data_IF_369785643983
#
_entry.id   IF_369785643983
#
_cell.length_a   1.000
_cell.length_b   1.000
_cell.length_c   1.000
_cell.angle_alpha   90.00
_cell.angle_beta   90.00
_cell.angle_gamma   90.00
#
_symmetry.space_group_name_H-M   'P 1'
#
loop_
_entity.id
_entity.type
_entity.pdbx_description
1 polymer ?
#
# COMPACT_ATOMS: atom_id res chain seq x y z
N UNK A 1 -18.43 15.23 -23.63
CA UNK A 1 -17.89 14.94 -22.56
C UNK A 1 -19.08 13.73 -21.19
N UNK A 2 -19.63 13.19 -21.97
CA UNK A 2 -20.65 12.53 -21.08
C UNK A 2 -20.23 11.93 -19.44
N UNK A 3 -20.96 12.64 -18.20
CA UNK A 3 -20.90 12.00 -17.08
C UNK A 3 -22.11 10.93 -16.58
N UNK A 4 -21.68 9.66 -17.12
CA UNK A 4 -22.21 8.84 -16.47
C UNK A 4 -22.85 8.78 -15.05
N UNK A 5 -24.07 9.11 -14.33
CA UNK A 5 -23.90 9.53 -12.87
C UNK A 5 -24.08 8.05 -12.36
N UNK A 6 -22.78 7.93 -11.64
CA UNK A 6 -23.17 7.11 -10.54
C UNK A 6 -24.96 6.75 -9.97
N UNK A 7 -24.97 5.69 -9.69
CA UNK A 7 -26.35 5.19 -9.50
C UNK A 7 -26.64 6.00 -8.16
N UNK A 8 -27.01 6.77 -8.04
CA UNK A 8 -27.71 7.94 -6.80
C UNK A 8 -28.45 7.05 -5.53
N UNK A 9 -27.88 7.33 -4.27
CA UNK A 9 -28.63 6.70 -3.12
C UNK A 9 -29.34 5.49 -2.67
N UNK A 10 -30.26 5.16 -4.05
CA UNK A 10 -31.27 3.79 -4.43
C UNK A 10 -29.91 2.25 -4.29
N UNK A 11 -28.98 1.80 -4.79
CA UNK A 11 -28.35 0.77 -4.48
C UNK A 11 -26.84 1.62 -4.01
N UNK A 12 -27.12 0.89 -2.71
CA UNK A 12 -25.25 1.30 -1.86
C UNK A 12 -24.91 0.18 -2.36
N UNK A 13 -23.87 0.93 -2.87
CA UNK A 13 -23.13 -0.20 -3.42
C UNK A 13 -21.88 -1.22 -2.16
N UNK A 14 -21.77 -2.13 -2.27
CA UNK A 14 -21.12 -3.15 -1.60
C UNK A 14 -19.77 -2.25 -0.59
N UNK A 15 -19.58 -2.31 0.76
CA UNK A 15 -18.53 -1.80 0.86
C UNK A 15 -17.19 -2.47 0.47
N UNK A 16 -16.31 -2.25 0.67
CA UNK A 16 -14.66 -2.84 0.15
C UNK A 16 -13.68 -2.70 1.48
N UNK A 17 -13.44 -3.70 1.70
CA UNK A 17 -12.02 -4.48 2.22
C UNK A 17 -11.18 -3.95 1.14
N UNK A 18 -9.74 -2.98 1.63
CA UNK A 18 -8.83 -2.33 1.35
C UNK A 18 -7.68 -3.29 1.35
N UNK A 19 -6.51 -3.67 0.38
CA UNK A 19 -5.47 -4.38 0.63
C UNK A 19 -4.70 -3.12 -0.23
N UNK A 20 -3.81 -2.48 0.42
CA UNK A 20 -2.98 -1.68 -0.34
C UNK A 20 -1.22 -1.79 0.61
N UNK A 21 -0.57 -2.17 -0.86
CA UNK A 21 0.97 -2.41 -0.83
C UNK A 21 1.53 -1.41 -0.69
N UNK A 22 2.76 -1.12 0.15
CA UNK A 22 3.82 -0.67 0.27
C UNK A 22 4.85 -0.12 -1.22
N UNK A 23 5.69 1.23 -1.13
CA UNK A 23 6.26 0.80 -2.29
C UNK A 23 6.91 2.36 -2.35
N UNK A 24 7.20 3.29 -1.30
CA UNK A 24 7.78 4.19 -1.32
C UNK A 24 7.14 5.45 -1.65
N UNK A 25 7.35 6.35 -2.70
CA UNK A 25 7.07 7.32 -3.59
C UNK A 25 5.67 6.80 -4.73
N UNK A 26 5.91 5.55 -5.15
CA UNK A 26 4.58 4.51 -5.78
C UNK A 26 3.79 4.62 -4.87
N UNK A 27 3.42 4.88 -3.51
CA UNK A 27 2.34 5.16 -3.02
C UNK A 27 1.38 6.26 -3.33
N UNK A 28 1.71 7.36 -4.13
CA UNK A 28 0.96 8.53 -4.47
C UNK A 28 0.44 7.85 -5.62
N UNK A 29 0.04 6.74 -6.24
CA UNK A 29 -0.28 5.96 -6.95
C UNK A 29 -1.61 5.64 -6.34
N UNK A 30 -1.57 4.69 -5.34
CA UNK A 30 -2.75 4.18 -4.40
C UNK A 30 -3.22 5.45 -3.64
N UNK A 31 -3.17 7.03 -3.36
CA UNK A 31 -3.44 8.18 -3.50
C UNK A 31 -4.26 8.56 -4.34
N UNK A 32 -3.85 8.58 -5.73
CA UNK A 32 -4.96 8.43 -6.88
C UNK A 32 -6.06 7.51 -7.00
N UNK A 33 -5.67 6.35 -6.42
CA UNK A 33 -6.77 5.24 -6.58
C UNK A 33 -7.93 5.58 -5.09
N UNK A 34 -7.17 6.20 -4.40
CA UNK A 34 -8.39 6.35 -3.00
C UNK A 34 -9.03 7.38 -3.29
N UNK A 35 -8.49 8.42 -3.61
CA UNK A 35 -9.07 9.78 -3.86
C UNK A 35 -10.35 9.57 -5.06
N UNK A 36 -9.92 8.82 -6.25
CA UNK A 36 -11.02 8.16 -7.30
C UNK A 36 -12.22 7.43 -6.60
N UNK A 37 -12.05 6.25 -5.89
CA UNK A 37 -12.64 5.63 -5.12
C UNK A 37 -13.60 6.27 -4.36
N UNK A 38 -13.17 6.95 -3.50
CA UNK A 38 -14.07 8.17 -2.40
C UNK A 38 -14.62 8.67 -3.37
N UNK A 39 -14.21 9.62 -4.45
CA UNK A 39 -14.90 10.95 -5.13
C UNK A 39 -15.98 10.01 -6.28
N UNK A 40 -16.18 8.42 -6.25
CA UNK A 40 -17.00 7.51 -6.80
C UNK A 40 -18.25 7.17 -5.79
N UNK A 41 -17.77 7.79 -4.24
CA UNK A 41 -18.68 7.25 -3.08
C UNK A 41 -18.40 6.05 -3.28
N UNK A 42 -17.73 4.98 -3.10
CA UNK A 42 -17.54 3.97 -2.85
C UNK A 42 -17.01 3.74 -1.39
N UNK A 43 -18.23 2.91 -0.38
CA UNK A 43 -17.83 2.86 0.44
C UNK A 43 -16.59 1.74 1.11
N UNK A 44 -15.95 2.45 2.17
CA UNK A 44 -15.34 1.50 2.59
C UNK A 44 -15.01 0.96 4.13
N UNK A 45 -14.84 -0.50 4.22
CA UNK A 45 -14.92 -1.23 5.66
C UNK A 45 -13.60 -1.15 6.55
N UNK A 46 -13.08 -1.35 5.96
CA UNK A 46 -11.31 -2.02 6.54
C UNK A 46 -10.34 -1.88 5.65
N UNK A 47 -9.06 -1.31 6.22
CA UNK A 47 -8.10 -1.12 4.97
C UNK A 47 -6.25 -1.86 5.78
N UNK A 48 -6.28 -2.82 4.91
CA UNK A 48 -5.07 -3.68 5.39
C UNK A 48 -3.46 -2.48 4.87
N UNK A 49 -2.59 -1.93 5.13
CA UNK A 49 -1.64 -1.21 4.72
C UNK A 49 -0.16 -1.54 4.89
N UNK A 50 0.49 -1.36 4.43
CA UNK A 50 1.90 -2.04 4.51
C UNK A 50 3.05 -0.40 4.27
N UNK A 51 3.98 -0.12 4.91
CA UNK A 51 4.79 1.20 4.23
C UNK A 51 3.65 2.63 3.84
N UNK A 52 4.00 2.58 2.81
CA UNK A 52 3.13 3.75 2.03
C UNK A 52 1.60 3.50 2.12
N UNK A 53 1.64 2.29 1.59
CA UNK A 53 0.01 1.79 2.11
C UNK A 53 -0.51 1.91 3.66
N UNK A 54 0.14 1.95 4.29
CA UNK A 54 0.17 2.35 5.36
C UNK A 54 -0.16 3.81 5.52
N UNK A 55 0.57 4.32 5.47
CA UNK A 55 0.82 6.14 5.39
C UNK A 55 -0.85 6.75 4.66
N UNK A 56 -1.27 6.35 3.99
CA UNK A 56 -2.47 6.17 2.69
C UNK A 56 -3.62 5.85 3.29
N UNK A 57 -3.71 4.57 4.21
CA UNK A 57 -4.46 3.98 5.15
C UNK A 57 -5.01 5.41 5.91
N UNK A 58 -3.80 5.82 7.00
CA UNK A 58 -4.31 7.02 8.59
C UNK A 58 -4.17 8.04 7.81
N UNK A 59 -3.83 8.74 6.94
CA UNK A 59 -4.14 9.42 5.82
C UNK A 59 -5.82 9.87 5.59
N UNK A 60 -6.21 8.65 4.84
CA UNK A 60 -7.68 8.56 4.61
C UNK A 60 -8.56 8.76 5.61
N UNK A 61 -8.32 7.24 6.99
CA UNK A 61 -8.75 7.83 8.43
C UNK A 61 -8.88 9.20 9.28
N UNK A 62 -7.66 9.76 8.85
CA UNK A 62 -7.85 11.19 9.55
C UNK A 62 -8.74 12.00 9.22
N UNK A 63 -8.64 12.29 7.80
CA UNK A 63 -9.43 12.94 7.30
C UNK A 63 -11.11 12.75 7.13
N UNK A 64 -11.00 11.09 6.66
CA UNK A 64 -12.59 10.47 7.42
C UNK A 64 -13.42 11.14 8.72
N UNK A 65 -12.48 11.05 9.71
CA UNK A 65 -13.10 11.93 11.22
C UNK A 65 -13.15 13.09 11.04
N UNK A 66 -13.04 13.74 10.31
CA UNK A 66 -13.07 15.28 9.91
C UNK A 66 -14.26 15.72 9.25
N UNK A 67 -14.16 15.10 8.09
CA UNK A 67 -15.04 15.15 7.03
C UNK A 67 -15.56 14.11 6.21
N UNK A 68 -14.96 12.82 6.35
CA UNK A 68 -16.01 11.80 6.08
C UNK A 68 -15.39 11.96 4.44
N UNK A 69 -15.79 11.44 3.38
CA UNK A 69 -14.95 10.83 2.19
C UNK A 69 -14.62 12.51 1.62
N UNK A 70 -14.84 13.30 1.72
CA UNK A 70 -14.51 14.45 1.34
C UNK A 70 -13.39 15.16 2.15
N UNK A 71 -13.11 14.76 3.44
CA UNK A 71 -12.16 15.04 4.32
C UNK A 71 -10.91 13.86 3.83
N UNK A 72 -11.55 12.95 3.69
CA UNK A 72 -10.19 11.98 3.43
C UNK A 72 -9.33 12.32 2.12
N UNK A 73 -10.36 12.65 1.47
CA UNK A 73 -9.63 13.25 0.03
C UNK A 73 -8.90 14.30 -0.05
N UNK A 74 -9.28 15.27 0.71
CA UNK A 74 -8.30 16.45 1.50
C UNK A 74 -7.32 15.97 1.93
N UNK A 75 -7.37 15.42 3.02
CA UNK A 75 -6.29 14.79 3.97
C UNK A 75 -4.99 14.07 2.93
N UNK A 76 -5.28 12.98 1.85
CA UNK A 76 -4.27 12.60 1.15
C UNK A 76 -3.72 13.75 0.28
N UNK A 77 -4.40 14.33 -0.25
CA UNK A 77 -3.92 15.26 -0.67
C UNK A 77 -3.21 16.70 0.34
N UNK A 78 -3.48 16.61 1.00
CA UNK A 78 -2.28 17.52 2.19
C UNK A 78 -0.96 16.33 2.64
N UNK A 79 -1.13 15.19 3.10
CA UNK A 79 -0.20 14.37 3.23
C UNK A 79 0.87 13.80 2.24
N UNK A 80 0.11 13.89 0.89
CA UNK A 80 1.35 13.42 0.07
C UNK A 80 2.00 14.84 -0.82
N UNK A 81 1.47 16.06 -0.59
CA UNK A 81 2.14 17.21 -0.85
C UNK A 81 2.82 17.94 0.61
N UNK A 82 2.82 17.46 1.56
CA UNK A 82 4.04 17.88 2.55
C UNK A 82 4.46 16.67 2.73
N UNK A 83 4.55 15.40 1.52
CA UNK A 83 5.71 14.35 1.70
C UNK A 83 6.72 15.23 0.50
N UNK A 84 6.01 15.55 -0.64
CA UNK A 84 6.55 16.64 -1.70
C UNK A 84 7.68 17.62 -1.59
N UNK A 85 7.12 18.47 -0.07
CA UNK A 85 7.35 19.81 -0.20
C UNK A 85 8.77 19.50 1.32
N UNK A 86 8.82 18.08 1.36
CA UNK A 86 10.19 17.49 2.36
C UNK A 86 11.22 17.04 1.67
N UNK A 87 11.13 17.11 0.32
CA UNK A 87 12.33 16.83 -0.79
C UNK A 87 13.31 18.40 -0.96
N UNK A 88 14.38 18.18 -0.25
CA UNK A 88 15.54 19.03 -0.30
C UNK A 88 15.24 19.97 -1.70
N UNK A 89 15.11 21.48 -2.39
CA UNK A 89 15.06 21.91 -3.51
C UNK A 89 16.22 21.47 -4.56
N UNK A 90 17.61 21.11 -3.79
CA UNK A 90 18.75 20.68 -5.11
C UNK A 90 18.11 19.32 -5.33
N UNK A 91 17.74 18.40 -4.91
CA UNK A 91 17.46 16.96 -5.46
C UNK A 91 16.10 17.15 -6.43
N UNK A 92 15.47 18.30 -6.17
CA UNK A 92 14.29 18.18 -7.13
C UNK A 92 14.80 18.80 -8.44
N UNK A 93 16.12 19.83 -7.74
CA UNK A 93 16.47 20.93 -9.37
C UNK A 93 17.68 19.90 -10.21
N UNK A 94 18.29 18.29 -9.51
CA UNK A 94 18.69 17.67 -10.39
C UNK A 94 18.41 16.49 -11.11
N UNK A 95 16.85 16.07 -10.37
CA UNK A 95 16.28 15.03 -10.71
C UNK A 95 15.65 16.05 -12.17
N UNK A 96 15.43 17.25 -12.35
CA UNK A 96 14.69 18.00 -13.18
C UNK A 96 16.08 18.49 -14.40
N UNK A 97 16.98 17.97 -13.82
CA UNK A 97 18.43 18.36 -14.97
C UNK A 97 18.75 17.28 -15.51
N UNK A 98 18.55 16.14 -15.15
CA UNK A 98 18.47 14.45 -15.38
C UNK A 98 17.06 13.32 -15.48
N UNK A 99 15.84 13.95 -16.45
CA UNK A 99 14.98 13.16 -16.00
C UNK A 99 15.20 11.83 -16.49
N UNK A 100 16.12 11.29 -17.26
CA UNK A 100 16.18 10.36 -17.97
C UNK A 100 16.70 9.29 -17.79
N UNK A 101 17.92 9.75 -16.75
CA UNK A 101 18.95 8.87 -15.79
C UNK A 101 19.60 8.13 -17.25
N UNK A 102 20.17 8.78 -18.42
CA UNK A 102 20.65 7.90 -19.57
C UNK A 102 22.28 8.08 -19.25
N UNK A 103 22.59 6.65 -18.42
CA UNK A 103 23.88 6.21 -17.87
C UNK A 103 25.04 6.87 -17.60
N UNK A 104 25.19 8.44 -18.20
CA UNK A 104 26.91 8.70 -17.72
C UNK A 104 27.30 9.63 -16.90
N UNK A 105 25.99 9.50 -15.38
CA UNK A 105 26.46 9.21 -14.15
C UNK A 105 25.69 9.22 -13.09
N UNK A 106 25.80 8.11 -11.78
CA UNK A 106 24.91 7.80 -11.39
C UNK A 106 24.30 8.52 -10.82
N UNK A 107 22.75 8.81 -10.80
CA UNK A 107 21.81 9.87 -10.04
C UNK A 107 22.55 9.54 -8.51
N UNK A 108 22.07 10.87 -7.68
CA UNK A 108 22.66 11.21 -6.30
C UNK A 108 21.97 9.43 -5.70
N UNK A 109 20.71 9.38 -5.81
CA UNK A 109 19.85 8.38 -5.23
C UNK A 109 20.85 6.94 -5.12
N UNK A 110 21.35 6.85 -6.41
CA UNK A 110 21.95 5.68 -6.75
C UNK A 110 23.25 5.89 -6.09
N UNK A 111 23.93 6.75 -5.82
CA UNK A 111 25.08 6.64 -4.96
C UNK A 111 24.71 6.92 -3.55
N UNK A 112 23.49 7.10 -3.07
CA UNK A 112 23.30 7.28 -1.45
C UNK A 112 22.73 5.85 -1.72
N UNK A 113 22.10 5.12 -2.24
CA UNK A 113 21.75 3.76 -1.95
C UNK A 113 23.18 2.99 -2.13
N UNK A 114 24.18 2.96 -2.68
CA UNK A 114 25.55 2.79 -2.83
C UNK A 114 25.77 2.62 -1.34
N UNK A 115 26.01 3.63 -1.04
CA UNK A 115 26.48 4.44 0.89
C UNK A 115 25.59 3.65 1.62
N UNK A 116 24.52 3.54 1.51
CA UNK A 116 23.30 2.98 2.70
C UNK A 116 23.76 1.16 2.48
N UNK A 117 24.57 0.28 1.37
CA UNK A 117 24.77 -0.89 1.37
C UNK A 117 25.50 -1.12 2.33
N UNK A 118 27.01 -0.42 2.75
CA UNK A 118 28.08 -0.24 2.98
C UNK A 118 28.28 0.17 4.35
N UNK A 119 27.41 1.29 4.82
CA UNK A 119 27.51 1.87 6.06
C UNK A 119 25.77 1.45 6.78
N UNK A 120 25.80 1.24 8.03
CA UNK A 120 24.21 1.12 8.54
C UNK A 120 23.51 2.96 8.80
N UNK A 121 22.68 2.60 9.28
CA UNK A 121 21.77 4.04 9.43
C UNK A 121 22.21 4.58 10.82
N UNK A 122 22.77 3.97 11.33
CA UNK A 122 23.35 4.17 12.70
C UNK A 122 24.77 5.11 12.51
N UNK A 123 25.05 4.60 11.75
CA UNK A 123 26.67 5.57 11.22
C UNK A 123 26.36 6.73 10.05
N UNK A 124 25.33 6.52 9.38
CA UNK A 124 24.98 7.68 8.07
C UNK A 124 24.15 8.55 8.85
N UNK A 125 23.38 8.42 9.60
CA UNK A 125 22.18 9.28 10.79
C UNK A 125 22.50 8.98 12.10
N UNK A 126 23.29 9.40 12.90
CA UNK A 126 23.36 9.11 13.90
C UNK A 126 22.58 10.08 15.18
N UNK A 127 21.54 11.17 14.26
CA UNK A 127 20.98 11.97 15.19
C UNK A 127 19.19 11.59 14.90
N UNK A 128 19.19 10.22 14.30
CA UNK A 128 17.65 9.57 13.54
C UNK A 128 17.03 10.36 12.85
N UNK A 129 17.56 11.33 12.30
CA UNK A 129 16.62 12.38 11.10
C UNK A 129 15.50 11.52 10.32
N UNK A 130 14.50 11.98 10.75
CA UNK A 130 13.37 11.56 9.97
C UNK A 130 12.53 12.74 8.69
N UNK A 131 12.89 13.31 7.93
CA UNK A 131 11.49 14.27 7.57
C UNK A 131 10.15 13.56 7.64
N UNK A 132 9.75 12.19 7.08
CA UNK A 132 8.68 11.60 7.55
C UNK A 132 7.61 12.09 8.50
N UNK A 133 8.42 11.52 9.74
CA UNK A 133 8.48 12.01 10.91
C UNK A 133 7.29 13.25 11.31
N UNK A 134 8.15 14.06 10.99
CA UNK A 134 7.32 15.51 10.80
C UNK A 134 6.78 15.91 10.65
N UNK A 135 6.04 15.48 9.25
CA UNK A 135 4.93 15.44 8.40
C UNK A 135 3.98 14.24 8.83
N UNK A 136 3.87 13.42 9.36
CA UNK A 136 3.36 12.55 10.05
C UNK A 136 2.45 13.37 11.46
N UNK A 137 3.46 13.66 12.12
CA UNK A 137 3.26 14.76 13.45
C UNK A 137 2.14 15.69 13.08
N UNK A 138 2.64 16.34 12.09
CA UNK A 138 2.02 17.83 11.83
C UNK A 138 0.50 17.18 11.12
N UNK A 139 0.16 16.24 10.71
CA UNK A 139 -1.20 15.82 10.05
C UNK A 139 -1.87 14.59 10.45
N UNK A 140 -1.45 13.94 11.71
CA UNK A 140 -2.63 13.31 12.47
C UNK A 140 -2.88 13.14 13.42
N UNK A 141 -3.83 13.27 14.06
CA UNK A 141 -4.82 13.40 15.23
C UNK A 141 -4.97 11.93 15.83
N UNK A 142 -3.67 11.23 16.01
CA UNK A 142 -4.40 9.94 16.40
C UNK A 142 -4.89 9.47 17.40
N UNK A 143 -5.14 10.30 18.33
CA UNK A 143 -6.32 10.32 19.45
C UNK A 143 -7.73 10.65 18.71
N UNK A 144 -7.96 11.04 18.01
CA UNK A 144 -9.43 11.10 17.35
C UNK A 144 -9.81 10.18 16.25
N UNK A 145 -8.58 9.24 15.82
CA UNK A 145 -8.48 8.25 14.80
C UNK A 145 -8.87 7.05 15.86
N UNK A 146 -8.16 6.94 16.80
CA UNK A 146 -8.67 6.20 17.85
C UNK A 146 -9.88 5.65 18.54
N UNK A 147 -10.15 6.89 18.29
CA UNK A 147 -11.34 7.56 18.79
C UNK A 147 -12.60 7.24 18.65
N UNK A 148 -12.81 7.87 17.02
CA UNK A 148 -13.66 8.27 16.09
C UNK A 148 -14.12 7.40 15.00
N UNK A 149 -13.04 7.08 14.44
CA UNK A 149 -12.57 6.27 12.97
C UNK A 149 -13.45 5.14 13.08
N UNK A 150 -14.07 4.82 11.87
CA UNK A 150 -15.40 4.41 11.91
C UNK A 150 -14.62 3.02 10.80
N UNK A 151 -13.62 3.01 10.05
CA UNK A 151 -12.83 2.40 9.46
C UNK A 151 -12.49 1.38 10.33
N UNK A 152 -11.75 0.04 10.32
CA UNK A 152 -10.62 -1.10 10.34
C UNK A 152 -9.44 -0.95 9.81
N UNK A 153 -8.64 -0.34 10.83
CA UNK A 153 -7.21 -0.43 10.13
C UNK A 153 -6.09 -1.50 10.96
N UNK A 154 -5.82 -1.98 9.77
CA UNK A 154 -4.46 -2.77 9.78
C UNK A 154 -3.43 -2.16 9.37
N UNK A 155 -1.92 -1.80 10.58
CA UNK A 155 -0.82 -1.43 10.31
C UNK A 155 -0.30 -2.55 10.33
N UNK A 156 0.94 -2.86 9.18
CA UNK A 156 1.88 -4.15 9.20
C UNK A 156 3.17 -3.36 9.29
N UNK A 157 4.02 -4.14 10.59
CA UNK A 157 5.35 -3.81 11.14
C UNK A 157 6.03 -5.59 11.05
N UNK A 158 6.98 -5.48 10.92
CA UNK A 158 7.93 -6.69 11.38
C UNK A 158 8.69 -6.55 12.66
N UNK A 159 8.63 -7.32 13.57
CA UNK A 159 9.12 -7.39 14.22
C UNK A 159 10.60 -7.76 14.16
N UNK A 160 11.70 -7.26 14.51
CA UNK A 160 13.09 -7.64 14.07
C UNK A 160 13.64 -8.74 14.28
N UNK A 161 13.38 -8.71 16.58
CA UNK A 161 13.95 -9.95 16.64
C UNK A 161 13.09 -11.35 16.72
N UNK A 162 12.48 -11.30 15.75
CA UNK A 162 11.33 -12.77 15.54
C UNK A 162 11.44 -12.92 13.81
N UNK A 163 10.90 -11.52 13.47
CA UNK A 163 10.62 -11.82 11.87
C UNK A 163 9.19 -11.86 11.62
N UNK A 164 8.62 -11.33 13.25
CA UNK A 164 7.21 -11.93 13.38
C UNK A 164 6.54 -10.56 12.65
N UNK A 165 5.47 -10.96 11.68
CA UNK A 165 4.71 -9.53 11.51
C UNK A 165 3.77 -9.39 12.73
N UNK A 166 3.69 -7.88 12.89
CA UNK A 166 3.19 -7.18 13.75
C UNK A 166 1.70 -6.41 13.40
N UNK A 167 0.61 -6.35 13.39
CA UNK A 167 -0.49 -5.60 13.19
C UNK A 167 -0.99 -4.79 14.18
N UNK A 168 -0.95 -3.02 14.08
CA UNK A 168 -1.12 -2.34 15.08
C UNK A 168 -2.98 -2.29 14.15
N UNK A 169 -3.85 -2.50 14.88
CA UNK A 169 -5.01 -2.35 15.03
C UNK A 169 -5.36 -0.61 15.35
N UNK A 170 -6.61 0.26 14.49
CA UNK A 170 -7.20 1.53 14.36
C UNK A 170 -6.97 1.60 16.37
N UNK A 171 -7.34 1.09 17.07
CA UNK A 171 -7.29 1.16 18.83
C UNK A 171 -5.83 1.65 18.85
N UNK A 172 -5.15 1.19 18.74
CA UNK A 172 -3.13 1.02 18.80
C UNK A 172 -2.83 1.95 18.11
N UNK A 173 -3.20 2.32 17.34
CA UNK A 173 -2.02 3.51 16.10
C UNK A 173 -1.84 4.57 17.30
N UNK A 174 -0.47 5.11 16.69
CA UNK A 174 0.16 5.77 17.31
C UNK A 174 1.68 6.14 16.07
N UNK A 175 2.15 7.40 16.19
CA UNK A 175 2.97 7.80 15.15
C UNK A 175 4.09 6.82 15.26
N UNK A 176 4.55 6.13 16.35
CA UNK A 176 5.65 4.87 16.43
C UNK A 176 4.98 3.79 15.50
N UNK A 177 4.21 3.11 15.34
CA UNK A 177 3.10 2.27 14.39
C UNK A 177 3.23 2.50 12.98
N UNK A 178 3.13 3.90 13.04
CA UNK A 178 3.07 4.34 11.52
C UNK A 178 4.67 4.44 11.20
N UNK A 179 5.28 5.15 11.73
CA UNK A 179 6.95 4.60 11.59
C UNK A 179 7.29 3.41 11.10
N UNK A 180 6.99 2.65 12.63
CA UNK A 180 7.79 1.54 12.45
C UNK A 180 7.02 0.62 10.76
N UNK A 181 5.52 1.06 10.85
CA UNK A 181 5.46 0.45 9.25
C UNK A 181 6.49 0.60 8.28
N UNK A 182 6.82 2.35 8.07
CA UNK A 182 7.76 2.73 6.66
C UNK A 182 9.39 2.85 7.22
N UNK A 183 9.50 1.97 8.33
CA UNK A 183 11.20 2.06 8.70
C UNK A 183 11.59 0.81 8.36
N UNK A 184 12.20 1.06 6.83
CA UNK A 184 13.67 0.73 6.00
C UNK A 184 14.85 0.77 6.80
N UNK A 185 15.30 -0.90 7.13
CA UNK A 185 16.71 -0.85 7.84
C UNK A 185 17.80 -0.40 7.07
N UNK A 186 17.51 0.13 5.88
CA UNK A 186 19.06 0.47 5.18
C UNK A 186 18.95 2.50 5.75
N UNK A 187 17.65 2.65 5.52
CA UNK A 187 17.68 4.51 5.49
C UNK A 187 17.33 4.60 7.41
N UNK A 188 16.49 3.89 8.04
CA UNK A 188 15.95 4.62 8.87
C UNK A 188 16.49 3.85 10.40
N UNK A 189 17.20 4.24 11.46
CA UNK A 189 17.04 3.18 12.74
C UNK A 189 15.76 2.24 13.41
N UNK A 190 16.22 1.37 13.71
CA UNK A 190 14.24 1.14 14.36
C UNK A 190 13.29 1.65 15.20
N UNK A 191 12.48 1.18 14.73
CA UNK A 191 11.63 2.11 15.68
C UNK A 191 11.29 0.97 16.96
N UNK A 192 11.62 1.93 18.36
CA UNK A 192 11.41 1.06 19.75
C UNK A 192 9.52 1.17 19.76
N UNK A 193 8.69 0.15 20.19
CA UNK A 193 8.05 0.10 20.63
C UNK A 193 7.59 -1.04 21.78
N UNK A 194 7.32 -0.45 23.16
CA UNK A 194 7.40 -1.56 24.18
C UNK A 194 8.10 -2.47 24.75
N UNK A 195 9.46 -1.94 24.20
CA UNK A 195 10.77 -2.76 24.22
C UNK A 195 11.06 -3.66 23.16
N UNK A 196 10.12 -3.71 22.43
CA UNK A 196 10.40 -4.74 20.71
C UNK A 196 11.00 -3.49 19.79
N UNK A 197 11.60 -4.44 18.81
CA UNK A 197 12.23 -3.13 17.54
C UNK A 197 11.52 -3.46 16.50
N UNK A 198 10.90 -2.58 15.65
CA UNK A 198 10.34 -2.77 14.48
C UNK A 198 10.66 -2.35 13.05
N UNK A 199 10.58 -2.83 12.00
CA UNK A 199 10.84 -2.61 10.57
C UNK A 199 9.93 -2.48 9.63
N UNK A 200 9.85 -1.85 8.70
CA UNK A 200 9.12 -1.93 7.66
C UNK A 200 7.96 -3.22 7.36
N UNK A 201 7.27 -2.94 7.49
CA UNK A 201 6.40 -4.32 7.10
C UNK A 201 6.36 -5.12 5.88
N UNK A 202 7.44 -4.47 5.05
CA UNK A 202 7.51 -5.19 3.94
C UNK A 202 7.53 -6.57 3.84
N UNK A 203 8.55 -6.85 4.70
CA UNK A 203 9.58 -7.97 5.12
C UNK A 203 8.07 -9.00 5.08
N UNK A 204 7.37 -8.88 6.04
CA UNK A 204 6.27 -9.82 6.76
C UNK A 204 5.08 -9.94 6.16
N UNK A 205 4.54 -8.52 5.45
CA UNK A 205 3.12 -8.40 4.88
C UNK A 205 3.08 -7.47 4.45
N UNK A 206 2.70 -7.45 2.99
CA UNK A 206 2.55 -6.15 1.96
C UNK A 206 1.93 -6.56 0.53
N UNK A 207 0.83 -6.14 1.19
CA UNK A 207 -0.10 -6.30 2.18
C UNK A 207 -0.68 -7.54 3.11
N UNK A 208 -1.11 -6.97 4.32
CA UNK A 208 -1.45 -8.32 4.75
C UNK A 208 -2.98 -9.11 4.33
N UNK A 209 -3.55 -9.41 4.32
CA UNK A 209 -4.97 -10.55 3.57
C UNK A 209 -5.78 -10.60 4.92
N UNK A 210 -4.91 -11.35 5.70
CA UNK A 210 -5.92 -12.59 6.42
C UNK A 210 -6.78 -11.42 7.42
N UNK A 211 -5.80 -10.50 7.75
CA UNK A 211 -7.10 -9.19 9.06
C UNK A 211 -8.57 -9.08 8.37
N UNK A 212 -8.42 -8.69 6.96
CA UNK A 212 -9.64 -8.17 6.23
C UNK A 212 -10.65 -9.27 6.00
N UNK A 213 -9.97 -10.65 5.92
CA UNK A 213 -10.49 -12.28 5.88
C UNK A 213 -11.08 -12.33 7.52
N UNK A 214 -10.57 -11.85 8.70
CA UNK A 214 -10.58 -12.68 9.70
C UNK A 214 -11.94 -10.90 10.41
N UNK A 215 -11.54 -10.12 10.02
CA UNK A 215 -12.32 -9.01 11.03
C UNK A 215 -12.88 -7.93 10.52
N UNK A 216 -13.05 -8.12 8.98
CA UNK A 216 -14.01 -7.67 8.01
C UNK A 216 -15.32 -8.22 7.99
N UNK A 217 -16.35 -7.79 8.21
CA UNK A 217 -17.71 -8.12 7.63
C UNK A 217 -18.08 -8.03 5.64
N UNK A 218 -17.46 -7.26 5.25
CA UNK A 218 -17.80 -7.25 3.68
C UNK A 218 -17.00 -8.43 2.97
N UNK A 219 -17.59 -9.46 2.10
CA UNK A 219 -16.74 -10.37 1.55
C UNK A 219 -15.91 -9.69 0.03
N UNK A 220 -16.33 -8.07 -0.09
CA UNK A 220 -15.17 -7.65 -1.11
C UNK A 220 -13.93 -7.21 -0.91
N UNK A 221 -13.06 -7.61 -1.39
CA UNK A 221 -11.53 -7.36 -0.91
C UNK A 221 -10.80 -6.49 -1.98
N UNK A 222 -11.11 -5.55 -1.95
CA UNK A 222 -9.86 -4.82 -3.37
C UNK A 222 -8.22 -4.75 -3.07
N UNK A 223 -7.50 -5.10 -3.78
CA UNK A 223 -6.02 -5.26 -3.89
C UNK A 223 -5.84 -4.19 -4.59
N UNK A 224 -4.60 -3.17 -4.13
CA UNK A 224 -4.29 -2.29 -4.88
C UNK A 224 -2.45 -2.63 -4.75
N UNK A 225 -1.87 -2.85 -5.94
CA UNK A 225 -0.59 -3.28 -5.92
C UNK A 225 0.00 -2.55 -6.45
N UNK A 226 1.26 -2.45 -6.41
CA UNK A 226 2.11 -1.39 -6.88
C UNK A 226 3.50 -2.04 -7.59
N UNK A 227 3.88 -3.52 -7.00
CA UNK A 227 4.98 -3.91 -7.87
C UNK A 227 3.98 -4.92 -8.92
N UNK A 228 4.41 -5.08 -9.84
CA UNK A 228 3.80 -6.50 -10.76
C UNK A 228 3.90 -7.48 -10.49
N UNK A 229 2.48 -8.30 -10.98
CA UNK A 229 2.84 -10.11 -10.60
C UNK A 229 3.74 -10.77 -11.19
N UNK A 230 3.79 -10.00 -12.43
CA UNK A 230 4.36 -11.07 -13.68
C UNK A 230 5.94 -9.82 -14.33
N UNK A 231 6.55 -9.81 -14.70
CA UNK A 231 7.96 -9.36 -15.72
C UNK A 231 7.83 -10.02 -16.87
N UNK A 232 8.38 -9.43 -18.01
CA UNK A 232 8.01 -9.80 -19.23
C UNK A 232 9.64 -10.80 -19.38
N UNK A 233 10.84 -9.85 -19.06
CA UNK A 233 11.77 -10.38 -18.96
C UNK A 233 12.36 -10.99 -17.41
N UNK A 234 13.87 -11.81 -17.51
CA UNK A 234 14.28 -11.77 -16.71
C UNK A 234 15.33 -11.00 -16.49
N UNK A 235 15.83 -10.57 -15.18
CA UNK A 235 16.86 -8.88 -15.04
C UNK A 235 18.05 -9.89 -15.44
N UNK A 236 18.98 -8.70 -16.35
CA UNK A 236 20.10 -9.18 -16.49
C UNK A 236 21.74 -8.48 -16.11
N UNK A 237 20.94 -7.40 -15.85
CA UNK A 237 22.09 -6.47 -15.30
C UNK A 237 22.08 -6.87 -13.94
N UNK A 238 23.55 -6.08 -13.07
CA UNK A 238 23.78 -6.20 -11.65
C UNK A 238 22.94 -5.46 -11.10
N UNK A 239 22.31 -4.09 -11.77
CA UNK A 239 21.06 -2.61 -10.90
C UNK A 239 19.43 -4.06 -10.72
N UNK A 240 19.36 -4.61 -12.04
CA UNK A 240 17.99 -5.08 -12.55
C UNK A 240 17.75 -6.25 -11.56
N UNK A 241 19.23 -7.23 -11.40
CA UNK A 241 18.83 -8.52 -9.77
C UNK A 241 18.61 -7.79 -8.94
N UNK A 242 19.81 -6.71 -8.32
CA UNK A 242 19.03 -6.19 -7.23
C UNK A 242 17.78 -5.68 -7.29
N UNK A 243 17.21 -5.19 -8.16
CA UNK A 243 15.96 -4.71 -8.02
C UNK A 243 14.95 -5.77 -8.00
N UNK A 244 15.17 -6.00 -8.68
CA UNK A 244 14.18 -7.94 -8.63
C UNK A 244 13.94 -8.87 -7.74
N UNK A 245 15.54 -9.03 -6.60
CA UNK A 245 15.46 -9.55 -5.58
C UNK A 245 15.08 -8.64 -4.32
N UNK A 246 15.00 -7.59 -4.60
CA UNK A 246 14.58 -6.60 -3.06
C UNK A 246 13.23 -6.68 -3.66
N UNK A 247 11.86 -6.66 -4.96
CA UNK A 247 10.59 -6.74 -5.16
C UNK A 247 10.53 -8.38 -4.96
N UNK A 248 10.85 -9.06 -4.90
CA UNK A 248 10.90 -10.30 -4.54
C UNK A 248 10.67 -10.53 -2.84
N UNK A 249 11.44 -10.25 -2.20
CA UNK A 249 11.79 -10.01 -0.60
C UNK A 249 10.50 -9.26 -0.10
N UNK A 250 9.93 -8.46 -0.88
CA UNK A 250 8.82 -7.48 -0.44
C UNK A 250 7.07 -8.58 -0.89
N UNK A 251 7.61 -9.31 -1.75
CA UNK A 251 6.34 -9.62 -2.46
C UNK A 251 6.09 -11.01 -1.89
N UNK A 252 6.95 -11.41 -1.28
CA UNK A 252 6.92 -13.11 -1.12
C UNK A 252 5.79 -13.65 0.12
N UNK A 253 5.40 -12.49 0.44
CA UNK A 253 5.13 -12.92 2.41
C UNK A 253 3.46 -12.92 1.15
N UNK A 254 3.07 -12.01 0.56
CA UNK A 254 1.92 -11.62 -0.28
C UNK A 254 1.00 -12.52 -0.96
N UNK A 255 2.36 -12.75 -1.97
CA UNK A 255 2.25 -14.33 -2.93
C UNK A 255 2.36 -15.61 -2.04
N UNK A 256 2.57 -15.85 -1.34
CA UNK A 256 2.41 -17.02 -0.39
C UNK A 256 1.12 -16.91 0.18
N UNK A 257 0.24 -16.06 0.89
CA UNK A 257 -0.47 -16.00 1.42
C UNK A 257 -1.76 -15.61 0.40
N UNK A 258 -1.93 -15.17 -0.31
CA UNK A 258 -2.45 -15.77 -1.40
C UNK A 258 -2.57 -16.69 -2.63
N UNK A 259 -1.47 -17.50 -2.39
CA UNK A 259 -1.30 -19.02 -3.08
C UNK A 259 -1.98 -19.64 -2.29
N UNK A 260 -2.28 -19.51 -0.61
CA UNK A 260 -2.73 -20.60 0.57
C UNK A 260 -3.96 -20.33 0.14
N UNK A 261 -4.74 -19.20 0.11
CA UNK A 261 -5.91 -18.54 -0.21
C UNK A 261 -6.66 -19.34 -1.29
N UNK A 262 -5.95 -19.45 -2.61
CA UNK A 262 -6.28 -20.20 -3.84
C UNK A 262 -6.37 -21.42 -3.67
N UNK A 263 -5.74 -22.31 -3.02
CA UNK A 263 -5.19 -23.95 -2.83
C UNK A 263 -6.07 -24.22 -1.89
N UNK A 264 -6.55 -23.35 -0.80
CA UNK A 264 -7.70 -23.28 0.16
C UNK A 264 -9.18 -23.84 -0.34
N UNK A 265 -9.48 -22.26 -1.51
CA UNK A 265 -10.42 -22.54 -2.18
C UNK A 265 -10.76 -23.94 -3.51
N UNK A 266 -9.65 -23.80 -3.85
CA UNK A 266 -9.76 -25.24 -4.72
C UNK A 266 -9.95 -26.42 -4.03
N UNK A 267 -9.38 -26.49 -2.40
CA UNK A 267 -9.56 -27.87 -2.02
C UNK A 267 -11.28 -28.05 -0.96
N UNK A 268 -11.29 -26.64 -1.07
CA UNK A 268 -12.79 -26.81 -0.30
C UNK A 268 -14.26 -26.71 -1.56
N UNK A 269 -13.74 -26.53 -2.73
CA UNK A 269 -14.45 -26.54 -3.64
C UNK A 269 -14.73 -28.26 -4.34
N UNK A 270 -13.62 -28.69 -4.02
CA UNK A 270 -13.01 -30.23 -4.48
C UNK A 270 -14.12 -31.16 -3.48
N UNK A 271 -14.33 -30.71 -2.71
CA UNK A 271 -15.07 -31.44 -1.95
C UNK A 271 -16.77 -31.83 -1.93
N UNK A 272 -17.50 -32.94 -1.69
CA UNK A 272 -18.33 -33.35 -2.01
C UNK A 272 -19.60 -32.62 -1.64
N UNK A 273 -20.30 -32.32 -1.96
CA UNK A 273 -21.20 -31.10 -1.32
C UNK A 273 -22.52 -31.32 -0.65
N UNK A 274 -22.03 -32.59 0.42
CA UNK A 274 -22.74 -32.90 1.37
C UNK A 274 -22.08 -32.47 2.83
N UNK A 275 -20.57 -32.66 2.38
CA UNK A 275 -19.74 -32.34 3.41
C UNK A 275 -19.87 -31.15 4.11
N UNK A 276 -20.10 -31.02 5.78
CA UNK A 276 -20.54 -29.93 6.33
C UNK A 276 -18.67 -29.11 6.59
N UNK A 277 -19.10 -27.85 6.09
CA UNK A 277 -17.88 -26.97 6.00
C UNK A 277 -18.18 -25.81 6.97
N UNK A 278 -17.12 -25.19 7.32
CA UNK A 278 -16.88 -24.66 8.72
C UNK A 278 -17.00 -22.88 8.06
N UNK A 279 -16.70 -22.10 9.67
CA UNK A 279 -16.66 -20.99 9.20
C UNK A 279 -16.15 -20.27 8.66
N UNK A 280 -14.43 -20.58 8.69
CA UNK A 280 -13.19 -19.81 7.74
C UNK A 280 -14.13 -20.39 6.20
N UNK A 281 -13.70 -21.72 5.74
CA UNK A 281 -13.92 -22.24 4.63
C UNK A 281 -15.27 -21.59 3.71
N UNK A 282 -16.21 -21.47 4.32
CA UNK A 282 -17.23 -20.72 3.85
C UNK A 282 -17.32 -19.20 3.69
N UNK A 283 -16.12 -18.50 4.71
CA UNK A 283 -15.58 -17.15 4.39
C UNK A 283 -14.86 -17.46 2.99
N UNK A 284 -13.87 -17.88 3.17
CA UNK A 284 -12.73 -18.17 1.73
C UNK A 284 -14.21 -18.24 0.75
N UNK A 285 -14.70 -19.30 0.31
CA UNK A 285 -15.85 -19.64 -0.64
C UNK A 285 -16.67 -18.40 -0.89
N UNK A 286 -16.74 -17.47 -0.10
CA UNK A 286 -17.79 -16.08 -0.34
C UNK A 286 -17.11 -15.00 -0.54
N UNK A 287 -15.73 -14.87 -0.30
CA UNK A 287 -14.70 -13.69 -0.87
C UNK A 287 -14.60 -13.56 -2.30
N UNK A 288 -14.68 -11.91 -2.14
CA UNK A 288 -14.57 -11.54 -3.90
C UNK A 288 -13.13 -11.22 -3.94
N UNK A 289 -12.57 -11.52 -4.37
CA UNK A 289 -11.41 -10.50 -4.83
C UNK A 289 -11.24 -9.54 -6.18
N UNK A 290 -10.73 -8.47 -5.98
CA UNK A 290 -10.64 -7.57 -6.74
C UNK A 290 -9.30 -7.01 -6.80
N UNK A 291 -8.91 -6.34 -7.97
CA UNK A 291 -7.29 -5.92 -7.91
C UNK A 291 -7.33 -4.48 -9.29
N UNK A 292 -6.56 -3.74 -8.48
CA UNK A 292 -6.53 -2.69 -9.16
C UNK A 292 -4.36 -2.60 -9.11
N UNK A 293 -3.91 -2.67 -10.39
CA UNK A 293 -2.18 -2.99 -10.25
C UNK A 293 -1.77 -1.55 -11.21
N UNK A 294 -0.64 -1.70 -10.70
CA UNK A 294 -0.07 -0.44 -11.40
C UNK A 294 1.00 -0.98 -12.49
N UNK A 295 0.76 -1.82 -13.72
CA UNK A 295 1.81 -2.14 -14.57
C UNK A 295 2.77 -1.15 -15.42
N UNK A 296 2.07 0.36 -15.21
CA UNK A 296 3.05 1.02 -15.76
C UNK A 296 4.45 1.55 -14.93
N UNK A 297 4.49 0.88 -13.31
CA UNK A 297 5.46 1.18 -12.67
C UNK A 297 6.43 -0.02 -12.99
N UNK A 298 5.81 -1.26 -13.49
CA UNK A 298 6.95 -2.18 -13.74
C UNK A 298 8.15 -2.09 -14.29
N UNK A 299 8.64 -1.04 -15.01
CA UNK A 299 9.78 -0.51 -15.65
C UNK A 299 10.99 0.45 -14.83
N UNK A 300 9.73 0.91 -13.50
CA UNK A 300 10.59 2.08 -13.16
C UNK A 300 11.93 2.36 -12.53
N UNK A 301 12.29 0.48 -12.24
CA UNK A 301 13.38 0.89 -11.23
C UNK A 301 13.39 1.10 -9.44
N UNK A 302 14.18 1.16 -8.85
CA UNK A 302 14.15 0.90 -7.48
C UNK A 302 13.99 2.35 -7.43
N UNK A 303 15.05 3.09 -7.56
CA UNK A 303 15.30 4.24 -7.70
C UNK A 303 14.07 5.38 -7.64
N UNK A 304 12.64 5.39 -8.59
CA UNK A 304 11.70 5.74 -8.45
C UNK A 304 10.81 5.66 -7.35
N UNK A 305 11.02 4.22 -6.46
CA UNK A 305 10.58 4.03 -4.99
C UNK A 305 10.88 5.13 -4.05
N UNK A 306 12.03 6.00 -4.71
CA UNK A 306 12.29 7.15 -3.56
C UNK A 306 12.68 8.25 -4.38
N UNK A 307 12.19 8.89 -5.72
CA UNK A 307 11.90 9.87 -5.77
C UNK A 307 9.98 10.60 -5.61
N UNK A 308 10.31 11.37 -4.17
CA UNK A 308 9.07 11.90 -4.08
C UNK A 308 9.39 13.27 -4.27
N UNK A 309 9.77 14.08 -5.57
CA UNK A 309 9.40 15.23 -6.21
C UNK A 309 7.70 15.42 -6.14
N UNK A 310 7.85 16.69 -5.92
CA UNK A 310 5.88 16.86 -6.16
C UNK A 310 5.61 16.59 -7.72
N UNK A 311 6.26 16.80 -9.04
CA UNK A 311 6.00 16.84 -10.03
C UNK A 311 5.84 14.73 -10.35
N UNK A 312 7.06 13.94 -9.55
CA UNK A 312 6.63 12.84 -9.28
C UNK A 312 5.37 12.50 -8.96
N UNK A 313 5.07 12.49 -7.60
CA UNK A 313 3.91 12.30 -6.54
C UNK A 313 2.64 12.72 -7.44
N UNK A 314 2.60 13.69 -8.27
CA UNK A 314 1.40 14.17 -8.74
C UNK A 314 0.91 13.32 -10.12
N UNK A 315 2.37 13.24 -11.07
CA UNK A 315 2.31 12.03 -12.32
C UNK A 315 1.49 10.85 -11.66
N UNK A 316 2.29 10.21 -11.03
CA UNK A 316 1.91 8.95 -10.04
C UNK A 316 0.38 8.75 -9.55
N UNK A 317 -0.07 10.22 -8.73
CA UNK A 317 -1.60 10.41 -8.44
C UNK A 317 -2.45 10.48 -9.62
N UNK A 318 -2.27 10.71 -10.94
CA UNK A 318 -3.50 10.77 -12.07
C UNK A 318 -2.98 9.36 -12.66
N UNK A 319 -1.87 8.84 -12.78
CA UNK A 319 -2.06 7.35 -13.25
C UNK A 319 -2.84 6.74 -12.36
N UNK A 320 -2.80 6.61 -10.99
CA UNK A 320 -4.00 5.98 -10.17
C UNK A 320 -5.24 6.40 -10.29
N UNK A 321 -5.74 7.53 -10.43
CA UNK A 321 -6.81 8.08 -10.70
C UNK A 321 -7.51 7.50 -12.05
N UNK A 322 -6.19 7.27 -13.10
CA UNK A 322 -7.25 7.53 -14.44
C UNK A 322 -7.29 5.55 -14.65
N UNK A 323 -6.58 5.10 -14.02
CA UNK A 323 -6.34 3.60 -13.92
C UNK A 323 -7.44 3.01 -12.88
N UNK A 324 -8.00 3.54 -11.98
CA UNK A 324 -9.20 3.51 -10.97
C UNK A 324 -10.71 3.60 -11.77
N UNK A 325 -10.75 5.03 -12.08
CA UNK A 325 -11.76 5.42 -13.29
C UNK A 325 -12.18 4.06 -14.39
N UNK A 326 -11.15 3.79 -14.92
CA UNK A 326 -11.31 2.58 -15.94
C UNK A 326 -11.26 0.92 -15.17
N UNK A 327 -11.47 1.05 -13.88
CA UNK A 327 -11.46 -0.21 -13.08
C UNK A 327 -13.14 -0.19 -12.92
N UNK A 328 -13.65 1.09 -12.27
CA UNK A 328 -14.98 1.43 -11.74
C UNK A 328 -16.02 1.23 -13.22
N UNK A 329 -15.76 1.64 -14.52
CA UNK A 329 -16.26 1.27 -15.67
C UNK A 329 -16.57 -0.04 -16.25
N UNK A 330 -15.30 -0.71 -15.95
CA UNK A 330 -15.27 -1.96 -16.52
C UNK A 330 -15.81 -2.93 -15.21
N UNK A 331 -15.59 -3.03 -14.06
CA UNK A 331 -15.67 -3.74 -12.51
C UNK A 331 -16.28 -3.30 -11.60
N UNK A 332 -16.73 -2.14 -11.43
CA UNK A 332 -17.58 -2.00 -10.40
C UNK A 332 -19.11 -2.68 -9.87
N UNK A 333 -19.51 -3.10 -11.66
CA UNK A 333 -20.99 -4.22 -11.58
C UNK A 333 -20.67 -5.01 -10.74
N UNK A 334 -19.80 -5.70 -10.47
CA UNK A 334 -18.91 -6.76 -9.68
C UNK A 334 -18.86 -6.98 -8.50
N UNK A 335 -18.70 -5.50 -8.14
CA UNK A 335 -19.45 -5.35 -6.54
C UNK A 335 -20.18 -5.84 -6.10
N UNK A 336 -19.52 -6.43 -4.66
CA UNK A 336 -21.35 -7.41 -4.40
C UNK A 336 -22.03 -8.32 -4.72
N UNK A 337 -21.39 -9.28 -6.33
CA UNK A 337 -22.32 -9.63 -6.71
C UNK A 337 -21.25 -10.71 -7.31
N UNK A 338 -20.08 -10.40 -7.77
CA UNK A 338 -19.01 -11.52 -8.17
C UNK A 338 -17.73 -10.70 -7.67
N UNK A 339 -16.31 -11.67 -7.97
CA UNK A 339 -15.00 -11.25 -8.24
C UNK A 339 -14.56 -11.04 -9.75
N UNK A 340 -13.84 -9.66 -9.32
CA UNK A 340 -13.49 -9.61 -10.81
C UNK A 340 -11.66 -9.96 -11.12
N UNK A 341 -11.16 -10.86 -10.55
CA UNK A 341 -10.31 -11.56 -10.66
C UNK A 341 -10.15 -13.18 -10.46
N UNK A 342 -9.73 -13.91 -11.30
CA UNK A 342 -9.81 -15.49 -10.98
C UNK A 342 -8.54 -15.45 -10.06
N UNK A 343 -8.75 -15.99 -8.69
CA UNK A 343 -7.46 -15.94 -7.63
C UNK A 343 -6.24 -17.43 -7.78
N UNK A 344 -7.38 -18.56 -8.29
CA UNK A 344 -6.19 -19.56 -9.10
C UNK A 344 -5.85 -19.29 -10.03
N UNK A 345 -6.10 -18.39 -11.10
CA UNK A 345 -5.29 -18.17 -12.33
C UNK A 345 -3.96 -17.58 -11.98
N UNK A 346 -4.55 -16.87 -11.20
CA UNK A 346 -3.28 -15.33 -10.78
C UNK A 346 -2.13 -15.62 -9.83
N UNK A 347 -2.85 -16.53 -8.95
CA UNK A 347 -1.76 -16.80 -7.84
C UNK A 347 -1.00 -18.50 -8.02
N UNK A 348 -1.98 -19.79 -8.85
CA UNK A 348 -0.89 -20.79 -8.77
C UNK A 348 -0.59 -21.17 -10.03
#
# INVERSE_FOLDING_TARGET
>A
MFRLPWPTRKNASAPLALALQGGGAHGAYTWGVLDRLLEAGVPIEGISGTSAGAMNAVALAEGWTTGGADGARAALDRFWTAVGDSVPFHLELLHNLNPSGDGSLPSPMNMLLGIARVFSPYQLNPFDLNPLRDVVRAQFDFERIRRTCPLKLFIAATAVRTGKVRLFRTAELGEAAVLASACLPTLHHAVEIDGEHYWDGGFTANPAIYPLLYECDTPDLLMVLLNPLQHENAPRSAAEISTRSMELGFSTTFLREMRMIAHARQFISERPRWSPIGRLERRLLHERFHLIDAPELGDAGSASKLDATASSLLRLRELGRARTEAWLQTHAHGVGRRETIDVGTLFL
#
